data_IF_892376798865
#
_entry.id   IF_892376798865
#
_cell.length_a   1.000
_cell.length_b   1.000
_cell.length_c   1.000
_cell.angle_alpha   90.00
_cell.angle_beta   90.00
_cell.angle_gamma   90.00
#
_symmetry.space_group_name_H-M   'P 1'
#
loop_
_entity.id
_entity.type
_entity.pdbx_description
1 polymer ?
#
# COMPACT_ATOMS: atom_id res chain seq x y z
N UNK A 1 18.95 -13.08 2.83
CA UNK A 1 19.46 -11.71 2.86
C UNK A 1 18.58 -10.77 3.25
N UNK A 2 17.66 -10.58 2.14
CA UNK A 2 16.33 -9.50 1.92
C UNK A 2 15.15 -9.47 3.23
N UNK A 3 14.70 -10.66 3.71
CA UNK A 3 14.35 -11.00 4.84
C UNK A 3 14.82 -10.42 6.19
N UNK A 4 15.90 -10.43 6.47
CA UNK A 4 16.63 -9.91 7.61
C UNK A 4 17.06 -9.04 7.49
N UNK A 5 17.64 -7.98 6.64
CA UNK A 5 17.51 -6.60 6.36
C UNK A 5 15.69 -5.92 6.71
N UNK A 6 14.74 -6.26 6.31
CA UNK A 6 13.52 -6.53 6.44
C UNK A 6 12.60 -6.83 8.15
N UNK A 7 13.45 -7.01 8.56
CA UNK A 7 13.21 -7.35 9.91
C UNK A 7 13.55 -6.75 10.65
N UNK A 8 15.22 -6.23 10.11
CA UNK A 8 15.85 -5.49 11.21
C UNK A 8 15.21 -3.67 11.14
N UNK A 9 14.87 -3.81 9.86
CA UNK A 9 14.22 -2.33 9.01
C UNK A 9 12.54 -1.85 9.99
N UNK A 10 12.22 -3.32 10.10
CA UNK A 10 10.77 -3.03 11.03
C UNK A 10 11.19 -2.99 12.46
N UNK A 11 12.18 -3.53 13.10
CA UNK A 11 12.91 -3.57 14.49
C UNK A 11 13.53 -1.79 14.69
N UNK A 12 13.92 -1.22 13.66
CA UNK A 12 14.87 -0.03 13.48
C UNK A 12 13.33 1.42 14.01
N UNK A 13 12.11 1.14 13.10
CA UNK A 13 10.95 2.08 12.88
C UNK A 13 9.95 1.76 14.01
N UNK A 14 10.27 0.73 14.94
CA UNK A 14 10.05 0.54 16.21
C UNK A 14 10.01 1.24 17.23
N UNK A 15 11.51 1.42 17.22
CA UNK A 15 12.68 2.19 17.84
C UNK A 15 12.19 3.98 18.63
N UNK A 16 11.49 4.33 17.86
CA UNK A 16 11.21 5.64 17.99
C UNK A 16 9.35 5.54 19.46
N UNK A 17 9.14 4.25 19.12
CA UNK A 17 8.27 4.06 19.74
C UNK A 17 8.23 3.51 21.30
N UNK A 18 9.54 2.65 21.23
CA UNK A 18 9.98 2.46 22.45
C UNK A 18 10.64 3.42 23.06
N UNK A 19 11.43 4.22 22.16
CA UNK A 19 12.39 5.44 23.02
C UNK A 19 11.08 6.25 23.91
N UNK A 20 10.03 6.42 23.12
CA UNK A 20 9.02 7.63 23.54
C UNK A 20 8.45 6.48 25.13
N UNK A 21 8.13 5.60 24.97
CA UNK A 21 7.69 4.45 26.27
C UNK A 21 8.56 4.41 27.34
N UNK A 22 10.19 4.53 27.23
CA UNK A 22 10.78 4.15 27.89
C UNK A 22 11.93 5.10 28.84
N UNK A 23 11.46 5.72 27.57
CA UNK A 23 12.00 7.63 28.31
C UNK A 23 11.67 8.13 29.73
N UNK A 24 11.91 8.43 30.60
CA UNK A 24 11.24 8.92 31.86
C UNK A 24 11.12 10.41 31.81
N UNK A 25 9.78 10.63 31.11
CA UNK A 25 9.52 11.74 30.96
C UNK A 25 9.66 12.25 32.66
N UNK A 26 10.13 13.24 32.60
CA UNK A 26 10.23 14.11 33.92
C UNK A 26 8.82 15.24 33.58
N UNK A 27 8.15 14.42 33.79
CA UNK A 27 6.49 14.70 34.36
C UNK A 27 6.82 14.90 35.32
N UNK A 28 7.56 16.38 36.13
CA UNK A 28 7.02 16.56 37.18
C UNK A 28 5.67 16.34 37.78
N UNK A 29 5.47 15.42 38.89
CA UNK A 29 4.62 14.91 39.27
C UNK A 29 2.93 15.78 39.58
N UNK A 30 1.67 15.64 39.34
CA UNK A 30 1.14 16.46 39.18
C UNK A 30 0.87 17.15 40.67
N UNK A 31 1.54 15.91 41.42
CA UNK A 31 1.45 17.18 42.94
C UNK A 31 2.70 17.99 42.76
N UNK A 32 4.30 17.90 42.78
CA UNK A 32 4.80 18.32 42.53
C UNK A 32 4.81 20.15 41.68
N UNK A 33 3.85 19.90 40.63
CA UNK A 33 3.38 21.36 39.49
C UNK A 33 2.32 21.54 40.32
N UNK A 34 1.36 21.17 41.10
CA UNK A 34 0.58 21.82 42.13
C UNK A 34 1.24 22.45 43.29
N UNK A 35 2.10 21.96 43.88
CA UNK A 35 2.68 22.08 44.94
C UNK A 35 3.56 23.84 44.58
N UNK A 36 4.35 23.85 43.71
CA UNK A 36 5.34 24.78 42.89
C UNK A 36 3.65 25.94 42.84
N UNK A 37 3.10 25.65 42.05
CA UNK A 37 2.01 26.57 42.05
C UNK A 37 1.24 27.40 43.10
N UNK A 38 1.19 26.46 44.30
CA UNK A 38 0.60 27.09 45.39
C UNK A 38 1.14 27.60 46.01
N UNK A 39 2.86 27.46 45.96
CA UNK A 39 3.83 28.24 46.35
C UNK A 39 4.73 29.81 45.82
N UNK A 40 3.84 29.44 44.51
CA UNK A 40 3.80 31.14 44.12
C UNK A 40 2.55 31.62 44.37
N UNK A 41 1.45 31.08 44.37
CA UNK A 41 0.15 32.07 44.87
C UNK A 41 0.56 32.43 46.44
N UNK A 42 1.38 31.96 47.23
CA UNK A 42 1.51 32.66 48.57
C UNK A 42 2.44 33.68 48.26
N UNK A 43 2.92 33.87 47.20
CA UNK A 43 4.25 35.13 46.91
C UNK A 43 3.72 35.92 46.25
N UNK A 44 2.68 36.12 45.74
CA UNK A 44 1.81 37.03 44.84
C UNK A 44 0.87 37.40 45.54
N UNK A 45 0.49 36.74 46.69
CA UNK A 45 -0.16 37.51 47.77
C UNK A 45 0.40 38.86 48.50
N UNK A 46 1.64 38.30 48.74
CA UNK A 46 2.34 38.92 49.89
C UNK A 46 2.43 40.00 49.33
N UNK A 47 2.77 39.97 47.93
CA UNK A 47 3.51 41.34 46.73
C UNK A 47 2.06 42.25 46.69
N UNK A 48 0.98 41.25 46.45
CA UNK A 48 -0.71 42.19 46.28
C UNK A 48 -1.29 43.20 47.84
N UNK A 49 -0.55 42.32 48.96
CA UNK A 49 -0.60 43.75 50.52
C UNK A 49 0.36 44.35 50.34
N UNK A 50 1.35 44.09 49.71
CA UNK A 50 2.79 44.92 50.07
C UNK A 50 2.23 45.99 49.32
N UNK A 51 2.11 45.86 48.02
CA UNK A 51 1.52 47.46 46.79
C UNK A 51 0.46 47.50 47.35
N UNK A 52 -0.48 47.29 48.61
CA UNK A 52 -1.90 47.63 48.99
C UNK A 52 -3.09 47.40 47.62
N UNK A 53 -2.85 46.42 47.15
CA UNK A 53 -3.89 45.69 46.36
C UNK A 53 -5.49 45.11 46.81
N UNK A 54 -4.46 44.64 47.96
CA UNK A 54 -5.69 43.86 48.29
C UNK A 54 -5.45 44.10 50.37
N UNK A 55 -6.54 44.12 51.09
CA UNK A 55 -6.56 44.35 52.45
C UNK A 55 -6.27 43.20 53.18
N UNK A 56 -5.33 44.00 54.68
CA UNK A 56 -4.65 42.81 55.40
C UNK A 56 -5.89 41.47 56.04
N UNK A 57 -7.52 41.74 55.83
CA UNK A 57 -8.17 40.59 56.03
C UNK A 57 -8.60 39.72 54.97
N UNK A 58 -8.07 40.21 53.86
CA UNK A 58 -8.11 39.55 52.81
C UNK A 58 -7.31 39.14 52.79
N UNK A 59 -6.31 39.39 52.91
CA UNK A 59 -4.78 38.58 52.29
C UNK A 59 -5.06 37.51 53.33
N UNK A 60 -4.88 37.47 55.22
CA UNK A 60 -5.22 36.39 55.68
C UNK A 60 -6.25 35.51 55.28
N UNK A 61 -7.80 35.82 54.68
CA UNK A 61 -8.24 34.36 54.54
C UNK A 61 -8.19 33.87 52.90
N UNK A 62 -7.39 34.44 51.90
CA UNK A 62 -6.96 33.85 51.07
C UNK A 62 -5.59 33.24 51.16
N UNK A 63 -4.75 33.27 52.31
CA UNK A 63 -3.67 33.07 52.27
C UNK A 63 -3.92 31.60 53.03
N UNK A 64 -5.10 31.76 54.26
CA UNK A 64 -4.97 30.30 54.52
C UNK A 64 -5.73 28.97 53.62
N UNK A 65 -6.69 29.73 52.84
CA UNK A 65 -7.07 29.08 51.58
C UNK A 65 -6.21 28.16 51.16
N UNK A 66 -5.33 29.00 50.58
CA UNK A 66 -4.05 28.63 49.37
C UNK A 66 -3.61 27.54 50.35
N UNK A 67 -3.36 27.72 51.98
CA UNK A 67 -2.16 26.77 52.89
C UNK A 67 -3.06 25.72 52.83
N UNK A 68 -4.32 25.72 53.21
CA UNK A 68 -5.30 24.50 53.14
C UNK A 68 -5.44 23.91 51.69
N UNK A 69 -5.16 24.02 50.59
CA UNK A 69 -5.14 23.35 48.95
C UNK A 69 -4.02 23.09 48.95
N UNK A 70 -2.74 23.64 49.72
CA UNK A 70 -1.16 23.41 49.26
C UNK A 70 -1.09 21.84 50.21
N UNK A 71 -1.93 21.63 51.20
CA UNK A 71 -1.88 20.49 52.39
C UNK A 71 -2.37 19.36 51.51
N UNK A 72 -3.81 20.04 50.97
CA UNK A 72 -4.71 19.12 50.11
C UNK A 72 -3.80 18.16 49.02
N UNK A 73 -2.98 19.31 48.15
CA UNK A 73 -2.25 18.47 47.28
C UNK A 73 -1.02 17.44 47.20
N UNK A 74 -0.25 18.25 48.53
CA UNK A 74 0.30 17.23 48.80
C UNK A 74 0.20 15.67 49.43
N UNK A 75 -1.06 15.64 50.12
CA UNK A 75 -1.69 14.03 50.72
C UNK A 75 -1.48 13.55 49.21
N UNK A 76 -1.91 14.15 48.12
CA UNK A 76 -2.01 13.17 46.92
C UNK A 76 -1.19 12.14 46.67
N UNK A 77 -1.69 11.12 46.53
CA UNK A 77 -0.91 9.69 46.07
C UNK A 77 -0.79 9.49 44.32
N UNK A 78 0.33 9.99 44.57
CA UNK A 78 0.61 9.33 42.58
C UNK A 78 -0.01 8.28 42.03
N UNK A 79 -0.23 7.88 41.38
CA UNK A 79 -0.17 6.14 40.75
C UNK A 79 0.98 6.01 40.19
N UNK A 80 1.73 4.90 40.67
CA UNK A 80 3.04 4.51 40.90
C UNK A 80 2.79 3.29 39.58
N UNK A 81 3.28 3.70 38.32
CA UNK A 81 2.89 2.95 37.10
C UNK A 81 3.98 1.43 37.44
N UNK A 82 3.13 0.27 38.08
CA UNK A 82 3.94 -0.94 38.83
C UNK A 82 4.57 -1.68 37.31
N UNK A 83 5.71 -2.25 37.30
CA UNK A 83 6.52 -2.67 36.59
C UNK A 83 6.53 -3.32 35.36
N UNK A 84 4.59 -4.34 35.31
CA UNK A 84 4.52 -4.55 34.36
C UNK A 84 3.99 -4.11 32.73
N UNK A 85 3.75 -3.02 33.05
CA UNK A 85 3.91 -2.26 31.57
C UNK A 85 4.93 -2.44 31.04
N UNK A 86 6.24 -1.88 30.93
CA UNK A 86 7.24 -2.06 30.46
C UNK A 86 7.61 -3.32 30.12
N UNK A 87 7.22 -4.43 30.88
CA UNK A 87 7.83 -5.82 30.14
C UNK A 87 6.76 -6.41 29.24
N UNK A 88 5.10 -6.11 29.27
CA UNK A 88 4.35 -5.79 28.44
C UNK A 88 4.44 -4.97 27.20
N UNK A 89 5.06 -3.89 27.17
CA UNK A 89 5.31 -2.90 25.59
C UNK A 89 6.95 -3.32 25.17
N UNK A 90 7.55 -3.82 25.37
CA UNK A 90 8.74 -4.77 25.20
C UNK A 90 8.41 -5.92 24.23
N UNK A 91 7.20 -6.61 25.01
CA UNK A 91 6.97 -7.94 24.30
C UNK A 91 5.97 -7.74 23.72
N UNK A 92 5.42 -6.79 22.99
CA UNK A 92 3.93 -6.33 21.71
C UNK A 92 5.33 -5.91 21.07
N UNK A 93 6.33 -5.46 21.07
CA UNK A 93 7.18 -4.70 20.39
C UNK A 93 8.27 -5.34 19.45
N UNK A 94 8.60 -6.55 20.35
CA UNK A 94 9.27 -7.96 19.75
C UNK A 94 8.24 -9.01 18.76
N UNK A 95 7.03 -9.00 19.15
CA UNK A 95 6.28 -10.08 19.49
C UNK A 95 5.42 -9.71 17.62
N UNK A 96 4.93 -8.57 17.94
CA UNK A 96 4.37 -8.07 16.66
C UNK A 96 5.32 -8.32 15.41
N UNK A 97 6.61 -8.16 15.16
CA UNK A 97 7.46 -8.29 13.67
C UNK A 97 7.86 -9.47 13.82
N UNK A 98 7.99 -10.41 14.81
CA UNK A 98 7.99 -12.25 14.80
C UNK A 98 6.84 -12.47 14.07
N UNK A 99 5.77 -12.41 14.93
CA UNK A 99 4.54 -12.68 14.42
C UNK A 99 4.23 -12.92 12.50
N UNK A 100 4.40 -11.69 12.23
CA UNK A 100 4.37 -10.62 11.04
C UNK A 100 5.20 -12.04 10.08
N UNK A 101 6.31 -12.08 10.46
CA UNK A 101 6.77 -12.96 9.55
C UNK A 101 6.96 -14.80 9.75
N UNK A 102 6.49 -15.06 11.10
CA UNK A 102 5.86 -16.66 10.81
C UNK A 102 4.72 -16.37 10.21
N UNK A 103 3.59 -15.48 9.94
CA UNK A 103 2.46 -15.86 9.44
C UNK A 103 2.86 -15.39 7.81
N UNK A 104 3.92 -14.80 7.11
CA UNK A 104 4.69 -14.69 6.19
C UNK A 104 5.11 -15.78 5.71
N UNK A 105 6.42 -16.33 6.29
CA UNK A 105 6.98 -17.19 5.61
C UNK A 105 6.38 -18.29 5.04
N UNK A 106 5.52 -18.84 5.39
CA UNK A 106 5.18 -20.22 4.82
C UNK A 106 4.49 -20.17 3.12
N UNK A 107 3.93 -18.71 3.14
CA UNK A 107 3.03 -19.06 2.15
C UNK A 107 4.42 -17.75 0.85
N UNK A 108 5.70 -17.57 1.55
CA UNK A 108 6.42 -16.97 0.40
C UNK A 108 7.18 -18.02 -0.37
N UNK A 109 7.72 -17.13 -1.52
CA UNK A 109 8.79 -18.01 -2.48
C UNK A 109 9.97 -17.52 -2.39
N UNK A 110 10.69 -17.28 -1.41
CA UNK A 110 11.80 -17.29 -1.66
C UNK A 110 12.71 -16.79 -2.51
N UNK A 111 12.91 -18.13 -2.61
CA UNK A 111 13.73 -19.01 -4.25
C UNK A 111 13.40 -18.45 -5.51
N UNK A 112 12.30 -17.95 -5.64
CA UNK A 112 12.09 -17.44 -6.95
C UNK A 112 13.55 -16.26 -7.45
N UNK A 113 13.78 -16.48 -8.47
CA UNK A 113 14.92 -15.41 -8.78
C UNK A 113 14.25 -13.86 -9.60
N UNK A 114 14.51 -12.55 -8.50
CA UNK A 114 13.51 -11.75 -9.34
C UNK A 114 14.36 -11.45 -10.64
N UNK A 115 13.09 -11.73 -11.37
CA UNK A 115 13.52 -11.29 -13.00
C UNK A 115 13.93 -10.28 -13.09
N UNK A 116 15.00 -9.70 -13.96
CA UNK A 116 15.03 -7.83 -13.80
C UNK A 116 13.54 -8.00 -15.21
N UNK A 117 13.39 -6.95 -14.61
CA UNK A 117 12.16 -5.78 -15.38
C UNK A 117 12.19 -5.82 -16.89
N UNK A 118 14.06 -5.47 -17.00
CA UNK A 118 14.43 -5.44 -18.31
C UNK A 118 14.70 -6.79 -19.17
N UNK A 119 15.12 -7.55 -18.44
CA UNK A 119 14.31 -9.04 -19.23
C UNK A 119 13.31 -9.70 -19.91
N UNK A 120 12.09 -8.98 -18.89
CA UNK A 120 10.65 -9.66 -19.49
C UNK A 120 10.60 -8.43 -20.48
N UNK A 121 10.86 -7.11 -20.66
CA UNK A 121 10.51 -6.06 -21.43
C UNK A 121 11.29 -6.70 -22.90
N UNK A 122 12.82 -7.52 -23.03
CA UNK A 122 13.32 -7.72 -23.50
C UNK A 122 12.50 -8.82 -24.47
N UNK A 123 12.30 -10.11 -23.78
CA UNK A 123 11.26 -11.33 -23.96
C UNK A 123 10.07 -11.02 -25.03
N UNK A 124 8.94 -9.64 -24.15
CA UNK A 124 7.79 -9.04 -24.79
C UNK A 124 8.36 -8.40 -26.45
N UNK A 125 9.40 -7.59 -26.51
CA UNK A 125 9.48 -7.12 -27.72
C UNK A 125 10.33 -8.10 -28.37
N UNK A 126 10.89 -9.57 -28.18
CA UNK A 126 11.29 -10.20 -29.09
C UNK A 126 9.74 -10.92 -29.53
N UNK A 127 8.72 -11.10 -28.93
CA UNK A 127 7.62 -11.95 -29.54
C UNK A 127 6.84 -10.72 -30.00
N UNK A 128 7.14 -9.69 -29.84
CA UNK A 128 6.57 -8.44 -30.98
C UNK A 128 6.69 -8.69 -31.92
N UNK A 129 8.07 -8.56 -32.19
CA UNK A 129 9.28 -8.69 -33.14
C UNK A 129 8.96 -9.79 -34.45
N UNK A 130 8.80 -11.06 -33.42
CA UNK A 130 8.29 -11.94 -34.16
C UNK A 130 7.20 -12.20 -35.00
N UNK A 131 5.84 -11.78 -34.36
CA UNK A 131 4.72 -11.16 -34.94
C UNK A 131 4.35 -10.83 -35.42
N UNK A 132 5.17 -9.48 -35.64
CA UNK A 132 5.24 -8.51 -36.90
C UNK A 132 5.81 -9.12 -38.14
N UNK A 133 6.81 -10.08 -38.05
CA UNK A 133 7.71 -10.99 -39.27
C UNK A 133 6.56 -11.61 -39.80
N UNK A 134 5.92 -12.39 -39.07
CA UNK A 134 4.66 -13.59 -39.19
C UNK A 134 3.63 -13.01 -39.82
N UNK A 135 3.28 -11.79 -39.94
CA UNK A 135 2.55 -10.90 -40.39
C UNK A 135 2.75 -10.76 -41.58
N UNK A 136 4.03 -10.16 -41.68
CA UNK A 136 4.12 -9.17 -43.23
C UNK A 136 4.34 -10.77 -43.94
N UNK A 137 5.10 -12.28 -43.27
CA UNK A 137 5.01 -13.11 -44.09
C UNK A 137 3.99 -13.98 -44.71
N UNK A 138 3.12 -13.83 -43.55
CA UNK A 138 1.93 -14.56 -44.00
C UNK A 138 1.05 -13.49 -45.14
N UNK A 139 0.67 -12.16 -44.56
CA UNK A 139 0.27 -11.25 -46.05
C UNK A 139 0.63 -11.49 -47.43
N UNK A 140 2.77 -11.90 -47.09
CA UNK A 140 3.20 -11.65 -48.75
C UNK A 140 2.52 -13.03 -49.52
N UNK A 141 2.29 -14.11 -48.48
CA UNK A 141 1.87 -15.54 -49.30
C UNK A 141 0.39 -15.54 -49.48
N UNK A 142 -0.54 -14.68 -48.99
CA UNK A 142 -1.97 -14.54 -49.22
C UNK A 142 -2.23 -14.25 -50.68
N UNK A 143 -0.87 -12.72 -50.71
CA UNK A 143 -1.08 -12.19 -52.36
C UNK A 143 -0.37 -12.99 -53.00
N UNK A 144 0.05 -14.53 -53.49
CA UNK A 144 0.48 -14.89 -54.08
C UNK A 144 -0.60 -16.18 -54.53
N UNK A 145 -1.69 -16.03 -53.48
CA UNK A 145 -2.37 -17.51 -53.41
C UNK A 145 -3.70 -17.33 -54.03
N UNK A 146 -4.38 -18.24 -54.54
CA UNK A 146 -5.64 -17.89 -55.13
C UNK A 146 -6.88 -17.42 -53.67
N UNK A 147 -7.53 -16.18 -53.90
CA UNK A 147 -8.11 -15.50 -53.02
C UNK A 147 -9.22 -16.51 -52.54
N UNK A 148 -9.87 -17.87 -53.96
CA UNK A 148 -10.81 -18.11 -53.51
C UNK A 148 -10.85 -19.72 -52.96
N UNK A 149 -9.66 -19.96 -52.72
CA UNK A 149 -8.59 -21.31 -51.89
C UNK A 149 -9.52 -21.09 -50.28
N UNK A 150 -9.47 -22.78 -50.22
CA UNK A 150 -9.38 -22.73 -48.37
C UNK A 150 -8.50 -22.37 -47.29
N UNK A 151 -7.29 -22.90 -48.51
CA UNK A 151 -6.29 -22.24 -47.92
C UNK A 151 -5.75 -21.24 -47.55
N UNK A 152 -6.07 -20.07 -48.36
CA UNK A 152 -6.24 -18.36 -48.64
C UNK A 152 -7.62 -18.04 -47.32
N UNK A 153 -8.39 -19.10 -47.03
CA UNK A 153 -9.31 -18.26 -46.30
C UNK A 153 -8.81 -18.77 -44.81
N UNK A 154 -8.32 -19.97 -44.79
CA UNK A 154 -7.47 -20.31 -43.31
C UNK A 154 -6.32 -19.25 -42.87
N UNK A 155 -5.69 -18.80 -44.25
CA UNK A 155 -4.50 -17.79 -43.55
C UNK A 155 -5.11 -16.44 -43.51
N UNK A 156 -6.41 -16.29 -44.17
CA UNK A 156 -6.86 -15.00 -43.54
C UNK A 156 -7.63 -14.81 -42.16
N UNK A 157 -8.02 -15.99 -41.68
CA UNK A 157 -8.17 -16.60 -39.89
C UNK A 157 -7.04 -16.19 -39.59
N UNK A 158 -5.73 -16.89 -39.88
CA UNK A 158 -4.53 -16.48 -39.12
C UNK A 158 -4.58 -15.37 -39.21
N UNK A 159 -4.37 -14.58 -39.98
CA UNK A 159 -3.86 -13.40 -40.24
C UNK A 159 -5.22 -12.20 -38.99
N UNK A 160 -6.13 -11.92 -39.04
CA UNK A 160 -7.41 -11.89 -38.80
C UNK A 160 -6.80 -12.08 -36.76
N UNK A 161 -6.48 -13.31 -36.49
CA UNK A 161 -6.33 -13.34 -34.91
C UNK A 161 -4.35 -12.71 -34.95
N UNK A 162 -3.95 -12.92 -35.27
CA UNK A 162 -2.38 -12.05 -35.68
C UNK A 162 -1.96 -11.23 -35.39
N UNK A 163 -3.15 -10.02 -35.92
CA UNK A 163 -3.39 -8.74 -36.34
C UNK A 163 -4.35 -8.01 -34.83
N UNK A 164 -5.29 -9.43 -34.57
CA UNK A 164 -6.34 -8.79 -32.72
C UNK A 164 -5.04 -8.86 -32.10
N UNK A 165 -3.92 -9.97 -31.79
CA UNK A 165 -2.93 -10.08 -30.78
C UNK A 165 -1.81 -9.10 -30.81
N UNK A 166 -1.26 -8.86 -32.03
CA UNK A 166 -0.49 -7.53 -32.19
C UNK A 166 -1.14 -6.24 -31.56
N UNK A 167 -2.21 -5.93 -31.53
CA UNK A 167 -2.72 -4.92 -31.67
C UNK A 167 -3.61 -5.16 -29.86
N UNK A 168 -3.73 -6.03 -29.07
CA UNK A 168 -4.73 -6.00 -28.33
C UNK A 168 -5.93 -6.13 -28.48
N UNK A 169 -6.44 -6.09 -29.59
CA UNK A 169 -8.13 -5.82 -29.76
C UNK A 169 -8.25 -6.06 -31.01
N UNK A 170 -9.35 -6.53 -31.63
CA UNK A 170 -9.90 -7.00 -33.07
C UNK A 170 -10.48 -5.59 -33.79
N UNK A 171 -9.29 -4.92 -34.17
CA UNK A 171 -9.07 -3.97 -34.94
C UNK A 171 -10.30 -4.05 -36.39
N UNK A 172 -10.80 -3.19 -37.37
CA UNK A 172 -11.28 -2.89 -38.05
C UNK A 172 -10.61 -3.65 -39.16
N UNK A 173 -9.34 -3.80 -39.18
CA UNK A 173 -8.96 -4.52 -40.38
C UNK A 173 -8.55 -5.80 -40.19
N UNK A 174 -8.55 -6.64 -38.57
CA UNK A 174 -8.32 -8.37 -38.41
C UNK A 174 -10.25 -8.87 -38.65
N UNK A 175 -11.01 -7.71 -38.28
CA UNK A 175 -12.27 -7.80 -38.76
C UNK A 175 -12.70 -8.39 -39.91
N UNK A 176 -12.05 -6.96 -40.87
CA UNK A 176 -12.12 -7.36 -42.36
C UNK A 176 -11.51 -9.16 -42.35
N UNK A 177 -10.42 -9.62 -41.88
CA UNK A 177 -10.23 -10.82 -42.23
C UNK A 177 -10.94 -11.97 -42.16
N UNK A 178 -11.61 -11.89 -40.85
CA UNK A 178 -12.70 -12.62 -40.27
C UNK A 178 -13.54 -12.87 -40.88
N UNK A 179 -13.97 -11.56 -41.55
CA UNK A 179 -15.05 -12.05 -42.79
C UNK A 179 -14.98 -12.39 -43.56
N UNK A 180 -13.72 -12.17 -44.47
CA UNK A 180 -13.23 -13.23 -45.57
C UNK A 180 -13.12 -14.08 -45.48
N UNK A 181 -12.41 -14.85 -44.52
CA UNK A 181 -12.18 -16.00 -44.14
C UNK A 181 -13.22 -17.22 -44.28
N UNK A 182 -14.26 -16.39 -43.61
CA UNK A 182 -15.59 -17.11 -43.48
C UNK A 182 -16.33 -17.00 -44.74
N UNK A 183 -16.37 -16.15 -45.84
CA UNK A 183 -16.86 -16.11 -47.08
C UNK A 183 -16.28 -17.49 -47.90
N UNK A 184 -15.05 -18.09 -47.88
CA UNK A 184 -14.14 -18.69 -48.35
C UNK A 184 -14.36 -19.90 -47.57
N UNK A 185 -14.55 -20.09 -46.41
CA UNK A 185 -13.98 -20.95 -45.68
C UNK A 185 -14.90 -22.52 -45.73
N UNK A 186 -14.67 -23.62 -45.98
CA UNK A 186 -15.04 -25.27 -46.30
C UNK A 186 -16.25 -25.13 -44.90
N UNK A 187 -17.40 -25.57 -45.02
CA UNK A 187 -17.93 -25.94 -43.76
C UNK A 187 -17.56 -26.35 -42.55
N UNK A 188 -17.27 -27.58 -43.09
CA UNK A 188 -16.59 -27.96 -41.96
C UNK A 188 -15.24 -27.99 -41.09
N UNK A 189 -14.64 -26.31 -41.77
CA UNK A 189 -13.43 -25.86 -41.19
C UNK A 189 -13.09 -25.60 -39.78
N UNK A 190 -12.44 -25.83 -39.26
CA UNK A 190 -12.26 -25.71 -37.49
C UNK A 190 -12.16 -24.45 -37.04
N UNK A 191 -11.74 -23.68 -37.90
CA UNK A 191 -11.57 -21.95 -37.36
C UNK A 191 -12.38 -21.24 -37.31
N UNK A 192 -13.81 -21.75 -38.32
CA UNK A 192 -15.34 -21.24 -38.14
C UNK A 192 -15.73 -20.78 -37.20
N UNK A 193 -15.86 -21.80 -36.22
CA UNK A 193 -16.77 -20.93 -35.14
C UNK A 193 -15.65 -19.68 -34.13
N UNK A 194 -14.14 -20.06 -34.32
CA UNK A 194 -13.27 -18.81 -33.49
C UNK A 194 -13.80 -17.09 -34.69
N UNK A 195 -14.06 -17.36 -35.89
CA UNK A 195 -14.23 -16.01 -36.56
C UNK A 195 -15.40 -15.79 -36.43
N UNK A 196 -16.15 -16.70 -36.20
CA UNK A 196 -17.70 -16.01 -36.23
C UNK A 196 -17.63 -15.30 -34.36
N UNK A 197 -16.98 -16.03 -33.86
CA UNK A 197 -16.64 -15.77 -32.01
C UNK A 197 -16.04 -14.38 -32.40
N UNK A 198 -14.72 -14.09 -32.47
CA UNK A 198 -14.28 -12.80 -32.98
C UNK A 198 -15.29 -11.62 -33.42
N UNK A 199 -15.93 -12.02 -34.76
CA UNK A 199 -16.91 -11.16 -35.48
C UNK A 199 -18.21 -10.33 -34.14
N UNK A 200 -18.42 -11.26 -33.67
CA UNK A 200 -19.50 -11.10 -32.23
C UNK A 200 -18.86 -10.22 -31.30
N UNK A 201 -17.90 -10.67 -31.00
CA UNK A 201 -16.77 -9.52 -30.11
C UNK A 201 -16.56 -8.39 -30.56
N UNK A 202 -16.45 -8.17 -31.86
CA UNK A 202 -16.09 -6.86 -32.06
C UNK A 202 -17.24 -5.97 -32.08
N UNK A 203 -18.57 -6.75 -32.65
CA UNK A 203 -20.29 -6.29 -32.49
C UNK A 203 -20.63 -5.87 -31.00
N UNK A 204 -20.04 -6.33 -30.11
CA UNK A 204 -20.83 -6.12 -28.80
C UNK A 204 -19.33 -4.75 -28.60
N UNK A 205 -18.34 -4.45 -28.58
CA UNK A 205 -17.65 -3.49 -28.36
C UNK A 205 -18.29 -2.88 -29.15
N UNK A 206 -18.21 -2.49 -30.23
CA UNK A 206 -19.02 -1.13 -30.84
C UNK A 206 -20.50 -0.73 -30.35
N UNK A 207 -21.19 -1.58 -29.78
CA UNK A 207 -22.34 -1.30 -29.10
C UNK A 207 -22.38 -0.50 -27.53
N UNK A 208 -21.36 -0.47 -26.77
CA UNK A 208 -20.79 0.11 -25.61
C UNK A 208 -20.09 1.40 -25.71
#
# INVERSE_FOLDING_TARGET
MIFLMMLGLALVLMLPLAVMFIAPRRTQGRREVALALHKAQLVELARDLADGRIGEAEYAAAKLEVERRLLTADGSVEPVWNGNAKLLLIATVVAVPVAAFALYLPGSTPGVPSEPHTQWLAKEQAAQAKLAVFVTELRARLAAEDPNSADASQGEAYLGEALAEQAGEITPEALGYFKQSLANAPQNASWRPLDVQRIGEAAQAASQ
#
